data_IF_267102945556
#
_entry.id   IF_267102945556
#
_cell.length_a   1.000
_cell.length_b   1.000
_cell.length_c   1.000
_cell.angle_alpha   90.00
_cell.angle_beta   90.00
_cell.angle_gamma   90.00
#
_symmetry.space_group_name_H-M   'P 1'
#
loop_
_entity.id
_entity.type
_entity.pdbx_description
1 polymer ?
#
# COMPACT_ATOMS: atom_id res chain seq x y z
N UNK A 1 -28.03 -29.01 48.34
CA UNK A 1 -27.41 -28.47 46.32
C UNK A 1 -28.82 -28.27 45.61
N UNK A 2 -30.44 -28.70 45.79
CA UNK A 2 -31.10 -28.01 45.15
C UNK A 2 -31.92 -26.99 45.49
N UNK A 3 -31.93 -26.20 46.34
CA UNK A 3 -31.74 -25.13 45.96
C UNK A 3 -30.82 -23.98 45.21
N UNK A 4 -29.79 -24.08 45.06
CA UNK A 4 -29.16 -23.60 44.23
C UNK A 4 -29.22 -23.53 42.77
N UNK A 5 -29.60 -24.95 42.29
CA UNK A 5 -30.15 -25.50 41.11
C UNK A 5 -31.15 -24.75 40.92
N UNK A 6 -32.27 -24.33 41.51
CA UNK A 6 -33.84 -23.59 41.25
C UNK A 6 -33.44 -22.55 41.16
N UNK A 7 -32.22 -21.60 41.65
CA UNK A 7 -31.88 -20.43 41.83
C UNK A 7 -31.61 -19.93 40.49
N UNK A 8 -30.86 -20.67 39.74
CA UNK A 8 -29.68 -21.34 38.19
C UNK A 8 -31.20 -20.86 37.41
N UNK A 9 -31.56 -22.10 37.47
CA UNK A 9 -32.88 -22.25 36.08
C UNK A 9 -33.90 -21.09 36.80
N UNK A 10 -34.33 -20.18 37.32
CA UNK A 10 -35.23 -19.40 37.73
C UNK A 10 -35.01 -17.88 37.27
N UNK A 11 -33.70 -17.51 37.36
CA UNK A 11 -32.62 -16.35 37.38
C UNK A 11 -32.08 -16.29 35.90
N UNK A 12 -31.82 -17.35 35.14
CA UNK A 12 -31.13 -17.85 33.67
C UNK A 12 -30.53 -16.77 32.94
N UNK A 13 -31.75 -15.75 33.03
CA UNK A 13 -31.69 -14.56 31.84
C UNK A 13 -31.12 -13.42 32.64
N UNK A 14 -30.84 -13.70 33.59
CA UNK A 14 -30.51 -12.84 34.70
C UNK A 14 -28.66 -12.50 34.56
N UNK A 15 -28.54 -13.89 34.43
CA UNK A 15 -27.10 -14.19 34.60
C UNK A 15 -26.53 -14.15 32.67
N UNK A 16 -27.25 -14.47 32.17
CA UNK A 16 -26.86 -14.21 30.56
C UNK A 16 -27.37 -12.70 30.50
N UNK A 17 -27.75 -12.15 30.91
CA UNK A 17 -27.92 -10.20 31.01
C UNK A 17 -26.22 -9.66 31.00
N UNK A 18 -26.08 -10.54 32.57
CA UNK A 18 -24.97 -10.04 33.20
C UNK A 18 -23.69 -10.28 32.71
N UNK A 19 -23.51 -11.59 32.08
CA UNK A 19 -22.46 -11.74 30.70
C UNK A 19 -22.54 -11.16 29.93
N UNK A 20 -23.72 -10.60 29.14
CA UNK A 20 -23.32 -9.81 27.82
C UNK A 20 -23.12 -8.09 28.31
N UNK A 21 -23.31 -8.08 29.49
CA UNK A 21 -22.78 -6.28 29.94
C UNK A 21 -21.82 -6.84 30.37
N UNK A 22 -21.17 -7.67 30.82
CA UNK A 22 -20.07 -7.63 31.10
C UNK A 22 -19.20 -8.54 30.37
N UNK A 23 -18.89 -8.79 29.31
CA UNK A 23 -18.50 -10.02 27.98
C UNK A 23 -18.35 -9.03 26.63
N UNK A 24 -19.57 -8.31 26.20
CA UNK A 24 -19.47 -7.87 25.27
C UNK A 24 -18.79 -7.08 24.50
N UNK A 25 -17.20 -6.60 25.37
CA UNK A 25 -16.20 -6.15 24.84
C UNK A 25 -15.45 -6.93 24.06
N UNK A 26 -15.27 -8.60 24.18
CA UNK A 26 -13.98 -9.34 24.30
C UNK A 26 -14.30 -9.76 23.00
N UNK A 27 -14.75 -9.30 22.27
CA UNK A 27 -14.38 -9.73 20.73
C UNK A 27 -13.53 -8.59 20.06
N UNK A 28 -13.09 -7.71 20.77
CA UNK A 28 -12.00 -6.91 19.90
C UNK A 28 -10.61 -7.03 20.98
N UNK A 29 -10.42 -7.67 22.29
CA UNK A 29 -9.37 -8.00 23.10
C UNK A 29 -8.62 -9.07 23.16
N UNK A 30 -9.08 -10.22 21.99
CA UNK A 30 -8.67 -11.52 22.09
C UNK A 30 -8.34 -11.73 20.85
N UNK A 31 -9.01 -10.66 19.50
CA UNK A 31 -8.65 -10.95 17.76
C UNK A 31 -7.37 -10.71 17.66
N UNK A 32 -7.11 -10.70 16.78
CA UNK A 32 -5.29 -10.32 15.90
C UNK A 32 -5.38 -9.33 15.49
N UNK A 33 -5.11 -8.77 14.85
CA UNK A 33 -5.34 -7.40 14.09
C UNK A 33 -5.62 -7.86 12.65
N UNK A 34 -7.00 -7.21 12.53
CA UNK A 34 -7.87 -7.61 11.65
C UNK A 34 -6.82 -7.02 10.28
N UNK A 35 -5.90 -8.14 9.29
CA UNK A 35 -5.12 -8.44 8.64
C UNK A 35 -6.00 -7.91 7.27
N UNK A 36 -5.68 -7.38 5.89
CA UNK A 36 -6.09 -7.08 4.59
C UNK A 36 -6.50 -8.36 4.27
N UNK A 37 -6.38 -9.42 4.40
CA UNK A 37 -7.06 -10.60 4.20
C UNK A 37 -8.13 -11.22 4.66
N UNK A 38 -8.84 -10.48 5.14
CA UNK A 38 -9.66 -10.95 6.18
C UNK A 38 -10.95 -9.60 5.68
N UNK A 39 -10.70 -8.62 5.19
CA UNK A 39 -11.60 -7.94 4.42
C UNK A 39 -12.06 -8.38 3.29
N UNK A 40 -13.22 -8.55 3.04
CA UNK A 40 -13.95 -9.21 1.97
C UNK A 40 -14.03 -8.03 0.58
N UNK A 41 -14.26 -8.27 -0.40
CA UNK A 41 -13.50 -7.21 -1.48
C UNK A 41 -14.99 -6.40 -1.07
N UNK A 42 -14.85 -5.06 -1.44
CA UNK A 42 -16.16 -4.26 -1.60
C UNK A 42 -16.42 -4.10 0.22
N UNK A 43 -15.72 -4.75 0.93
CA UNK A 43 -16.29 -4.33 2.56
C UNK A 43 -16.07 -3.27 3.01
N UNK A 44 -14.75 -2.16 2.22
CA UNK A 44 -14.44 -0.91 1.82
C UNK A 44 -14.45 0.19 0.74
N UNK A 45 -15.75 0.40 0.70
CA UNK A 45 -15.68 1.37 -0.84
C UNK A 45 -15.15 2.90 -0.41
N UNK A 46 -14.90 3.40 -1.48
CA UNK A 46 -14.47 4.65 -1.66
C UNK A 46 -15.57 5.66 -1.05
N UNK A 47 -16.40 5.53 -1.44
CA UNK A 47 -17.58 6.22 -0.36
C UNK A 47 -17.74 6.16 0.92
N UNK A 48 -16.81 5.17 1.54
CA UNK A 48 -16.91 5.23 3.06
C UNK A 48 -15.47 6.28 3.57
N UNK A 49 -15.07 6.44 3.07
CA UNK A 49 -13.35 7.41 3.03
C UNK A 49 -13.97 8.60 2.44
N UNK A 50 -13.92 9.94 3.68
CA UNK A 50 -14.10 11.09 3.93
C UNK A 50 -12.94 11.91 2.91
N UNK A 51 -12.94 12.36 1.63
CA UNK A 51 -12.22 12.86 0.81
C UNK A 51 -11.17 14.07 1.52
N UNK A 52 -12.12 14.77 2.26
CA UNK A 52 -11.69 15.91 3.16
C UNK A 52 -10.25 15.57 3.98
N UNK A 53 -10.71 14.19 4.74
CA UNK A 53 -9.96 13.86 5.52
C UNK A 53 -8.32 13.21 5.00
N UNK A 54 -8.71 12.97 3.95
CA UNK A 54 -7.49 12.28 3.07
C UNK A 54 -6.44 13.02 2.33
N UNK A 55 -5.71 13.45 2.80
CA UNK A 55 -3.90 14.28 2.35
C UNK A 55 -3.50 13.85 1.03
N UNK A 56 -3.74 12.48 0.48
CA UNK A 56 -3.28 12.13 -0.83
C UNK A 56 -3.52 10.90 -0.96
N UNK A 57 -3.72 10.13 -2.25
CA UNK A 57 -3.75 8.63 -2.37
C UNK A 57 -2.67 8.26 -3.40
N UNK A 58 -2.33 7.13 -3.68
CA UNK A 58 -1.56 6.26 -4.13
C UNK A 58 -2.35 6.88 -5.57
N UNK A 59 -2.05 7.28 -6.75
CA UNK A 59 -2.71 7.28 -7.64
C UNK A 59 -2.08 5.85 -8.90
N UNK A 60 -0.65 5.98 -8.56
CA UNK A 60 -0.42 4.94 -9.95
C UNK A 60 1.17 4.34 -9.08
N UNK A 61 1.44 3.29 -9.28
CA UNK A 61 3.06 3.05 -8.93
C UNK A 61 3.84 1.92 -10.00
N UNK A 62 4.86 1.77 -9.58
CA UNK A 62 5.54 0.93 -10.03
C UNK A 62 6.66 0.36 -10.02
N UNK A 63 7.20 -0.92 -9.91
CA UNK A 63 8.28 -1.44 -9.53
C UNK A 63 9.18 -2.26 -10.85
N UNK A 64 10.53 -1.58 -11.04
CA UNK A 64 10.97 -2.07 -12.22
C UNK A 64 12.50 -2.21 -11.56
N UNK A 65 13.11 -3.37 -12.99
CA UNK A 65 14.07 -4.39 -12.27
C UNK A 65 15.10 -3.68 -12.64
N UNK A 66 16.28 -3.70 -11.99
CA UNK A 66 18.12 -2.82 -12.96
C UNK A 66 17.86 -3.03 -14.37
N UNK A 67 17.70 -3.93 -15.07
CA UNK A 67 17.14 -4.26 -16.35
C UNK A 67 15.83 -3.26 -17.14
N UNK A 68 15.41 -2.64 -16.61
CA UNK A 68 14.40 -2.16 -16.99
C UNK A 68 12.85 -2.70 -16.99
N UNK A 69 12.81 -3.75 -16.57
CA UNK A 69 11.81 -4.71 -16.71
C UNK A 69 10.47 -4.30 -15.24
N UNK A 70 9.84 -4.18 -15.95
CA UNK A 70 8.36 -3.94 -14.52
C UNK A 70 8.34 -5.32 -14.30
N UNK A 71 8.66 -5.14 -12.93
CA UNK A 71 8.53 -6.51 -12.27
C UNK A 71 6.90 -6.43 -11.43
N UNK A 72 6.38 -5.19 -10.80
CA UNK A 72 5.04 -5.23 -10.97
C UNK A 72 4.31 -3.46 -10.73
N UNK A 73 3.19 -3.24 -10.81
CA UNK A 73 2.81 -2.08 -10.92
C UNK A 73 1.40 -2.17 -10.99
N UNK A 74 0.67 -0.80 -11.01
CA UNK A 74 -0.53 0.16 -11.87
C UNK A 74 -1.07 -0.61 -12.76
N UNK A 75 -2.29 -0.92 -12.92
CA UNK A 75 -2.54 -1.50 -14.37
C UNK A 75 -2.19 -0.92 -15.70
N UNK A 76 -1.52 -1.56 -16.78
CA UNK A 76 -1.22 -0.84 -17.84
C UNK A 76 0.07 0.04 -17.48
N UNK A 77 0.79 -0.22 -16.31
CA UNK A 77 2.14 0.73 -16.68
C UNK A 77 2.71 -0.22 -17.11
N UNK A 78 3.94 0.58 -18.14
CA UNK A 78 5.07 0.36 -18.66
C UNK A 78 6.04 0.93 -18.40
N UNK A 79 7.32 -0.04 -18.22
CA UNK A 79 8.60 0.49 -18.46
C UNK A 79 9.48 0.28 -19.42
N UNK A 80 10.87 1.04 -19.22
CA UNK A 80 11.60 0.75 -20.48
C UNK A 80 13.49 1.40 -19.94
N UNK A 81 14.23 0.97 -20.25
CA UNK A 81 15.64 1.27 -19.76
C UNK A 81 16.22 1.52 -20.95
N UNK A 82 16.89 2.69 -20.74
CA UNK A 82 17.39 3.69 -21.91
C UNK A 82 18.80 3.23 -22.04
N UNK A 83 19.82 1.58 -21.57
CA UNK A 83 20.53 1.21 -22.27
C UNK A 83 21.85 1.62 -21.31
N UNK A 84 23.03 1.05 -21.97
CA UNK A 84 24.67 1.10 -21.69
C UNK A 84 25.22 2.47 -21.26
N UNK A 85 24.56 3.13 -22.86
CA UNK A 85 24.63 4.48 -22.57
C UNK A 85 24.13 5.45 -21.49
N UNK A 86 23.53 5.50 -21.27
CA UNK A 86 22.54 6.14 -20.57
C UNK A 86 22.37 5.51 -18.73
N UNK A 87 23.20 4.91 -17.94
CA UNK A 87 22.70 4.24 -17.28
C UNK A 87 22.43 4.35 -16.17
N UNK A 88 21.04 3.40 -15.54
CA UNK A 88 20.33 3.82 -14.44
C UNK A 88 19.13 4.86 -14.75
N UNK A 89 19.04 5.22 -16.25
CA UNK A 89 17.80 5.96 -16.57
C UNK A 89 16.73 4.97 -17.03
N UNK A 90 15.69 5.59 -16.50
CA UNK A 90 14.39 4.63 -17.16
C UNK A 90 12.81 5.47 -17.23
N UNK A 91 12.68 4.98 -18.15
CA UNK A 91 11.34 5.61 -18.44
C UNK A 91 10.09 5.06 -17.96
N UNK A 92 9.44 5.48 -17.15
CA UNK A 92 8.05 4.46 -16.60
C UNK A 92 6.62 6.02 -17.23
N UNK A 93 6.00 4.31 -17.94
CA UNK A 93 4.97 5.11 -18.58
C UNK A 93 3.58 4.30 -17.59
N UNK A 94 2.62 5.48 -17.44
CA UNK A 94 0.80 4.91 -17.40
C UNK A 94 -0.20 5.21 -18.08
N UNK A 95 -1.21 4.37 -18.59
CA UNK A 95 -2.21 4.74 -19.08
C UNK A 95 -2.55 6.19 -19.52
N UNK A 96 -3.05 7.48 -20.40
CA UNK A 96 -3.34 8.55 -20.03
C UNK A 96 -4.16 8.94 -19.18
N UNK A 97 -5.51 7.99 -18.73
CA UNK A 97 -6.57 8.21 -17.75
C UNK A 97 -5.77 8.55 -16.28
N UNK A 98 -4.16 8.05 -15.97
CA UNK A 98 -3.16 8.49 -15.37
C UNK A 98 -2.52 9.81 -15.05
N UNK A 99 -2.47 10.79 -16.39
CA UNK A 99 -1.32 11.28 -16.37
C UNK A 99 -1.21 12.93 -16.06
N UNK A 100 -2.88 13.35 -16.17
CA UNK A 100 -2.57 14.55 -14.69
C UNK A 100 -1.89 14.28 -13.53
N UNK A 101 -0.79 14.51 -13.77
CA UNK A 101 -0.07 14.33 -12.64
C UNK A 101 0.42 15.76 -12.15
N UNK A 102 0.12 17.02 -12.01
CA UNK A 102 0.67 18.40 -11.99
C UNK A 102 -0.31 18.78 -10.46
N UNK A 103 -0.82 17.90 -10.03
CA UNK A 103 -1.47 18.10 -8.26
C UNK A 103 -0.80 17.16 -8.09
N UNK A 104 0.33 16.45 -8.00
CA UNK A 104 0.87 15.09 -7.53
C UNK A 104 2.24 15.16 -7.20
N UNK A 105 2.40 14.22 -5.98
CA UNK A 105 4.42 14.23 -5.73
C UNK A 105 4.03 13.17 -6.44
N UNK A 106 5.78 12.88 -6.95
CA UNK A 106 5.86 11.66 -7.13
C UNK A 106 7.37 11.09 -6.25
N UNK A 107 7.87 9.81 -5.78
CA UNK A 107 8.91 9.60 -5.01
C UNK A 107 9.52 8.29 -5.99
N UNK A 108 10.50 8.09 -5.84
CA UNK A 108 11.33 7.18 -6.21
C UNK A 108 12.13 6.35 -4.75
N UNK A 109 12.69 5.07 -4.90
CA UNK A 109 13.50 4.94 -3.94
C UNK A 109 14.31 3.37 -4.67
N UNK A 110 15.02 3.17 -4.71
CA UNK A 110 16.30 2.54 -4.88
C UNK A 110 15.57 0.53 -3.75
N UNK A 111 15.26 -0.30 -4.91
CA UNK A 111 14.87 -1.58 -4.03
C UNK A 111 15.90 -2.39 -2.95
N UNK A 112 16.17 -2.40 -1.81
CA UNK A 112 17.15 -2.68 -1.16
C UNK A 112 17.03 -4.30 -1.32
N UNK A 113 16.27 -4.96 -1.82
CA UNK A 113 16.39 -6.66 -1.89
C UNK A 113 16.48 -7.30 -3.50
N UNK A 114 17.68 -7.88 -3.41
CA UNK A 114 18.47 -8.07 -2.85
C UNK A 114 19.74 -7.11 -2.28
N UNK A 115 20.29 -6.51 -0.89
CA UNK A 115 20.48 -5.48 -0.65
C UNK A 115 21.44 -4.39 -1.71
N UNK A 116 20.71 -3.65 -2.34
CA UNK A 116 21.56 -2.86 -3.21
C UNK A 116 21.32 -1.18 -2.41
N UNK A 117 22.93 -0.71 -2.36
CA UNK A 117 22.72 0.75 -1.48
C UNK A 117 22.35 1.91 -3.11
N UNK A 118 22.01 2.61 -2.87
CA UNK A 118 22.06 3.83 -4.03
C UNK A 118 20.19 4.95 -3.46
N UNK A 119 19.99 5.65 -3.98
CA UNK A 119 19.24 6.11 -4.64
C UNK A 119 18.64 6.83 -5.98
N UNK A 120 17.59 7.16 -5.76
CA UNK A 120 17.01 6.97 -6.92
C UNK A 120 15.59 8.56 -6.71
N UNK A 121 16.12 9.09 -7.88
CA UNK A 121 15.63 10.62 -8.11
C UNK A 121 14.10 10.12 -9.55
N UNK A 122 13.04 11.08 -9.26
CA UNK A 122 11.84 10.87 -10.42
C UNK A 122 11.57 12.34 -10.99
N UNK A 123 11.31 12.17 -11.84
CA UNK A 123 11.16 13.53 -12.80
C UNK A 123 9.81 13.38 -13.01
N UNK A 124 8.62 13.79 -13.14
CA UNK A 124 7.15 13.74 -13.63
C UNK A 124 7.48 14.41 -15.21
N UNK A 125 7.36 13.17 -16.43
CA UNK A 125 6.98 14.12 -17.60
C UNK A 125 5.79 13.32 -18.63
N UNK A 126 5.33 14.43 -18.95
CA UNK A 126 4.13 13.83 -19.68
C UNK A 126 3.14 13.07 -19.45
N UNK A 127 3.30 11.69 -20.16
CA UNK A 127 2.28 10.37 -20.41
C UNK A 127 3.06 9.28 -18.84
N UNK A 128 4.16 10.01 -18.30
CA UNK A 128 5.00 9.17 -17.49
C UNK A 128 5.80 9.73 -16.52
N UNK A 129 6.71 9.29 -15.96
CA UNK A 129 8.03 9.81 -15.20
C UNK A 129 9.15 9.23 -15.73
N UNK A 130 10.32 9.88 -15.32
CA UNK A 130 11.79 9.71 -15.68
C UNK A 130 12.32 9.36 -14.46
N UNK A 131 13.05 8.00 -14.13
CA UNK A 131 13.38 7.52 -13.24
C UNK A 131 14.83 7.50 -13.24
N UNK A 132 16.15 7.95 -12.35
CA UNK A 132 17.03 8.00 -12.15
C UNK A 132 17.76 7.51 -11.12
N UNK A 133 18.78 6.53 -11.33
CA UNK A 133 19.35 5.56 -9.92
C UNK A 133 21.08 5.68 -9.71
N UNK A 134 21.11 6.06 -8.44
CA UNK A 134 22.10 6.22 -7.98
C UNK A 134 23.13 5.53 -7.69
N UNK A 135 24.38 4.98 -7.65
CA UNK A 135 25.15 4.39 -6.24
C UNK A 135 25.19 5.42 -5.16
N UNK A 136 25.58 4.46 -4.23
CA UNK A 136 25.90 5.81 -3.00
C UNK A 136 27.04 6.23 -3.14
N UNK A 137 27.70 6.89 -4.00
CA UNK A 137 28.72 7.56 -4.13
C UNK A 137 28.31 8.90 -5.54
N UNK A 138 26.92 8.11 -5.51
CA UNK A 138 26.29 9.56 -6.05
C UNK A 138 26.14 9.50 -7.91
N UNK A 139 26.33 8.47 -8.32
CA UNK A 139 27.22 8.40 -9.70
C UNK A 139 25.78 6.89 -10.19
N UNK A 140 25.57 7.76 -11.79
CA UNK A 140 24.06 7.20 -12.12
C UNK A 140 24.70 5.53 -12.40
N UNK A 141 23.75 4.62 -12.22
CA UNK A 141 24.07 3.19 -12.07
C UNK A 141 22.81 2.41 -11.90
N UNK A 142 22.82 1.41 -13.04
CA UNK A 142 21.41 0.56 -12.92
C UNK A 142 20.91 0.36 -11.34
N UNK A 143 20.28 0.39 -11.03
CA UNK A 143 19.86 -0.13 -9.36
C UNK A 143 17.78 -0.61 -10.15
N UNK A 144 17.65 -1.43 -9.51
CA UNK A 144 16.46 -1.85 -9.31
C UNK A 144 15.63 -0.89 -7.93
N UNK A 145 14.26 -0.40 -8.75
CA UNK A 145 13.75 0.99 -7.91
C UNK A 145 12.10 1.04 -8.09
N UNK A 146 11.56 1.46 -7.04
CA UNK A 146 9.95 1.75 -7.13
C UNK A 146 9.90 3.23 -7.31
N UNK A 147 8.77 3.14 -7.78
CA UNK A 147 8.56 4.32 -7.95
C UNK A 147 6.76 4.53 -7.80
N UNK A 148 6.30 5.50 -6.58
CA UNK A 148 4.77 6.21 -6.87
C UNK A 148 4.65 7.58 -6.86
N UNK A 149 3.70 7.97 -7.39
CA UNK A 149 2.90 9.04 -7.69
C UNK A 149 1.71 9.03 -6.57
N UNK A 150 1.77 10.12 -6.04
CA UNK A 150 0.61 10.50 -4.87
C UNK A 150 0.11 11.69 -5.12
N UNK A 151 -1.23 11.86 -5.46
CA UNK A 151 -1.87 13.01 -5.75
C UNK A 151 -3.62 12.74 -4.99
#
# INVERSE_FOLDING_TARGET
MSRLLRHLRGNAIAYLALFIALGGSSYAALGDPIGGNQIKNHAIQPVKFDPHLIGGVVRVWAVVGADGRLLSGSPGAGSGYNGPGDPGTYGVVWPRRYTKLQRCAATATVITRPYVDGFADVEPAGDGAFVHTYDPQGQRAPRPFSVVIVC
#
